data_IF_341157716704
#
_entry.id   IF_341157716704
#
_cell.length_a   1.000
_cell.length_b   1.000
_cell.length_c   1.000
_cell.angle_alpha   90.00
_cell.angle_beta   90.00
_cell.angle_gamma   90.00
#
_symmetry.space_group_name_H-M   'P 1'
#
loop_
_entity.id
_entity.type
_entity.pdbx_description
1 polymer ?
#
# COMPACT_ATOMS: atom_id res chain seq x y z
N UNK A 1 28.77 2.35 41.89
CA UNK A 1 27.84 1.00 41.74
C UNK A 1 26.62 1.39 42.04
N UNK A 2 25.91 2.25 42.66
CA UNK A 2 24.60 2.21 42.83
C UNK A 2 24.08 3.01 41.80
N UNK A 3 24.10 3.76 41.30
CA UNK A 3 23.63 4.29 39.91
C UNK A 3 23.79 3.63 38.87
N UNK A 4 24.75 2.70 38.60
CA UNK A 4 24.38 1.50 37.72
C UNK A 4 23.08 0.39 37.77
N UNK A 5 23.51 0.27 38.80
CA UNK A 5 21.60 -0.54 39.73
C UNK A 5 20.99 -0.22 39.40
N UNK A 6 20.34 1.51 39.75
CA UNK A 6 19.24 1.93 38.94
C UNK A 6 18.81 2.32 37.58
N UNK A 7 19.83 2.29 37.05
CA UNK A 7 19.62 2.38 35.63
C UNK A 7 19.07 1.24 35.05
N UNK A 8 20.10 -0.01 35.34
CA UNK A 8 19.27 -1.72 34.96
C UNK A 8 18.06 -1.72 35.89
N UNK A 9 17.59 -1.24 36.51
CA UNK A 9 16.14 -1.34 37.01
C UNK A 9 14.86 -0.79 36.64
N UNK A 10 15.56 0.73 35.92
CA UNK A 10 14.63 1.38 34.89
C UNK A 10 14.52 0.53 33.94
N UNK A 11 15.81 0.01 33.02
CA UNK A 11 15.49 -0.40 32.06
C UNK A 11 14.66 -1.92 32.22
N UNK A 12 15.27 -2.44 32.77
CA UNK A 12 14.03 -4.07 32.90
C UNK A 12 13.10 -3.94 33.54
N UNK A 13 12.17 -2.88 33.81
CA UNK A 13 10.90 -2.03 34.11
C UNK A 13 10.25 -1.35 33.20
N UNK A 14 11.18 -0.65 32.30
CA UNK A 14 10.55 -0.39 30.94
C UNK A 14 10.51 -1.86 30.14
N UNK A 15 11.48 -2.70 30.07
CA UNK A 15 11.49 -3.85 29.56
C UNK A 15 10.15 -4.74 29.54
N UNK A 16 9.43 -4.57 30.97
CA UNK A 16 8.37 -5.58 31.88
C UNK A 16 7.43 -4.75 31.55
N UNK A 17 7.33 -3.62 31.67
CA UNK A 17 5.82 -2.79 31.40
C UNK A 17 5.40 -2.45 30.08
N UNK A 18 6.20 -2.94 29.03
CA UNK A 18 6.05 -3.48 27.52
C UNK A 18 5.51 -4.42 26.97
N UNK A 19 4.28 -5.22 27.93
CA UNK A 19 3.44 -6.06 27.76
C UNK A 19 2.13 -5.65 26.76
N UNK A 20 1.59 -6.45 25.91
CA UNK A 20 1.05 -6.21 25.17
C UNK A 20 -0.71 -6.79 25.82
N UNK A 21 -1.18 -5.48 26.39
CA UNK A 21 -2.33 -5.77 27.10
C UNK A 21 -3.35 -5.44 26.59
N UNK A 22 -3.78 -6.97 25.70
CA UNK A 22 -4.90 -7.31 24.76
C UNK A 22 -5.93 -7.68 25.96
N UNK A 23 -6.56 -6.95 26.81
CA UNK A 23 -7.54 -7.56 27.55
C UNK A 23 -9.25 -7.71 26.74
N UNK A 24 -9.20 -8.89 26.26
CA UNK A 24 -10.23 -9.52 26.23
C UNK A 24 -11.70 -9.19 27.46
N UNK A 25 -12.62 -8.46 27.29
CA UNK A 25 -13.92 -8.71 28.26
C UNK A 25 -15.09 -7.61 27.24
N UNK A 26 -16.07 -8.27 27.02
CA UNK A 26 -17.16 -8.16 26.58
C UNK A 26 -17.96 -8.19 25.88
N UNK A 27 -19.35 -9.05 25.79
CA UNK A 27 -20.15 -9.24 24.77
C UNK A 27 -21.08 -7.97 24.68
N UNK A 28 -21.37 -7.60 23.81
CA UNK A 28 -22.60 -6.98 23.42
C UNK A 28 -22.52 -6.58 22.05
N UNK A 29 -23.64 -6.67 21.06
CA UNK A 29 -23.55 -6.35 19.82
C UNK A 29 -24.53 -5.08 19.74
N UNK A 30 -23.35 -3.98 19.72
CA UNK A 30 -23.80 -2.75 18.81
C UNK A 30 -22.92 -2.35 17.35
N UNK A 31 -23.61 -2.51 16.33
CA UNK A 31 -23.52 -1.51 15.67
C UNK A 31 -21.90 -1.39 14.62
N UNK A 32 -22.49 -2.12 13.11
CA UNK A 32 -21.56 -1.87 11.78
C UNK A 32 -21.29 -0.65 11.27
N UNK A 33 -20.06 0.07 12.10
CA UNK A 33 -19.22 0.85 11.69
C UNK A 33 -17.23 1.32 12.03
N UNK A 34 -16.92 0.60 13.00
CA UNK A 34 -15.39 0.29 13.63
C UNK A 34 -14.86 -1.23 13.72
N UNK A 35 -15.19 -2.17 13.26
CA UNK A 35 -14.31 -3.51 12.88
C UNK A 35 -13.45 -3.14 11.11
N UNK A 36 -12.84 -2.63 10.81
CA UNK A 36 -12.33 -2.27 9.50
C UNK A 36 -10.31 -2.03 10.68
N UNK A 37 -10.25 -1.77 11.80
CA UNK A 37 -9.33 -1.56 12.38
C UNK A 37 -8.87 -2.28 13.17
N UNK A 38 -9.29 -3.88 13.24
CA UNK A 38 -8.82 -4.76 14.19
C UNK A 38 -8.48 -6.17 12.99
N UNK A 39 -8.49 -5.87 11.91
CA UNK A 39 -7.86 -7.36 11.22
C UNK A 39 -6.47 -7.40 11.17
N UNK A 40 -5.83 -7.78 11.99
CA UNK A 40 -4.04 -7.44 11.62
C UNK A 40 -3.81 -8.72 10.18
N UNK A 41 -4.70 -9.32 9.91
CA UNK A 41 -4.21 -10.35 8.58
C UNK A 41 -4.66 -9.39 7.53
N UNK A 42 -5.47 -7.99 7.04
CA UNK A 42 -6.10 -7.66 6.40
C UNK A 42 -5.35 -6.10 6.47
N UNK A 43 -4.79 -5.25 7.44
CA UNK A 43 -3.90 -5.09 7.40
C UNK A 43 -2.20 -5.47 6.56
N UNK A 44 -1.63 -6.37 7.08
CA UNK A 44 -1.02 -6.87 6.52
C UNK A 44 -1.09 -7.17 4.78
N UNK A 45 -2.24 -7.79 4.60
CA UNK A 45 -2.41 -8.00 3.21
C UNK A 45 -2.36 -6.72 2.42
N UNK A 46 -3.06 -5.63 3.23
CA UNK A 46 -3.05 -4.29 2.52
C UNK A 46 -1.73 -3.55 1.91
N UNK A 47 -1.00 -3.89 3.19
CA UNK A 47 0.56 -3.59 3.40
C UNK A 47 1.60 -3.90 2.22
N UNK A 48 1.06 -5.45 1.60
CA UNK A 48 1.64 -6.04 0.72
C UNK A 48 1.26 -5.79 -0.24
N UNK A 49 -0.11 -5.46 -0.80
CA UNK A 49 -0.45 -5.14 -1.45
C UNK A 49 -0.34 -3.69 -2.06
N UNK A 50 0.51 -2.85 -1.38
CA UNK A 50 0.65 -1.03 -1.45
C UNK A 50 2.35 -1.85 -1.96
N UNK A 51 2.72 -2.43 -1.18
CA UNK A 51 3.94 -2.53 -1.44
C UNK A 51 4.61 -2.79 -2.71
N UNK A 52 3.79 -3.49 -2.90
CA UNK A 52 3.63 -4.58 -4.64
C UNK A 52 3.31 -3.31 -5.58
N UNK A 53 2.19 -2.61 -5.45
CA UNK A 53 1.90 -1.41 -6.29
C UNK A 53 3.21 -0.81 -6.50
N UNK A 54 3.76 -0.10 -5.75
CA UNK A 54 5.10 1.10 -5.27
C UNK A 54 6.20 0.17 -6.05
N UNK A 55 6.49 -1.14 -6.52
CA UNK A 55 7.54 -2.04 -7.15
C UNK A 55 7.14 -2.46 -8.24
N UNK A 56 5.86 -2.42 -8.44
CA UNK A 56 5.19 -2.33 -9.73
C UNK A 56 5.43 -1.10 -10.47
N UNK A 57 5.15 0.11 -9.82
CA UNK A 57 5.60 1.95 -10.54
C UNK A 57 6.53 1.28 -11.13
N UNK A 58 8.16 1.29 -10.13
CA UNK A 58 9.59 1.17 -10.59
C UNK A 58 9.86 0.30 -11.45
N UNK A 59 9.19 -0.74 -11.28
CA UNK A 59 9.78 -1.65 -12.58
C UNK A 59 9.31 -1.55 -14.14
N UNK A 60 8.03 -0.60 -13.95
CA UNK A 60 7.43 -0.28 -15.41
C UNK A 60 8.39 1.02 -15.60
N UNK A 61 8.54 2.08 -14.99
CA UNK A 61 9.91 2.73 -15.06
C UNK A 61 10.97 2.69 -15.57
N UNK A 62 11.57 1.42 -15.23
CA UNK A 62 12.68 0.95 -15.13
C UNK A 62 13.01 0.02 -16.76
N UNK A 63 11.76 -0.68 -16.98
CA UNK A 63 11.43 -1.57 -18.27
C UNK A 63 11.47 -0.60 -19.60
N UNK A 64 11.08 0.87 -19.46
CA UNK A 64 10.75 1.71 -20.25
C UNK A 64 11.87 2.97 -20.29
N UNK A 65 12.90 2.85 -19.55
CA UNK A 65 13.82 3.28 -19.39
C UNK A 65 13.30 4.47 -19.01
N UNK A 66 12.62 5.23 -17.82
CA UNK A 66 11.92 6.39 -17.53
C UNK A 66 13.13 6.85 -16.36
N UNK A 67 12.65 7.78 -16.05
CA UNK A 67 13.39 8.18 -14.94
C UNK A 67 12.65 8.65 -14.03
N UNK A 68 10.87 9.35 -14.83
CA UNK A 68 10.01 9.96 -14.08
C UNK A 68 8.73 9.46 -15.07
N UNK A 69 7.85 9.48 -14.55
CA UNK A 69 6.60 9.50 -15.27
C UNK A 69 6.67 10.70 -16.07
N UNK A 70 5.62 10.54 -17.58
CA UNK A 70 5.74 11.92 -18.46
C UNK A 70 4.67 12.83 -17.47
N UNK A 71 5.00 13.97 -17.97
CA UNK A 71 3.66 14.96 -17.36
C UNK A 71 2.71 15.14 -18.38
N UNK A 72 2.14 14.19 -18.68
CA UNK A 72 1.21 14.59 -19.59
C UNK A 72 -0.38 14.21 -19.23
N UNK A 73 -0.86 15.42 -19.03
CA UNK A 73 -2.29 15.25 -19.27
C UNK A 73 -3.37 14.71 -20.75
N UNK A 74 -4.58 13.54 -19.63
CA UNK A 74 -5.47 13.09 -20.87
C UNK A 74 -5.51 13.69 -22.05
N UNK A 75 -6.09 15.29 -21.88
CA UNK A 75 -6.23 16.56 -22.72
C UNK A 75 -5.15 16.78 -23.97
N UNK A 76 -3.96 17.07 -23.32
CA UNK A 76 -2.56 17.02 -24.05
C UNK A 76 -2.60 15.67 -24.83
N UNK A 77 -2.96 14.42 -24.07
CA UNK A 77 -2.72 13.14 -24.76
C UNK A 77 -3.34 13.48 -25.92
N UNK A 78 -4.89 13.64 -25.96
CA UNK A 78 -5.77 13.49 -26.99
C UNK A 78 -5.09 14.43 -28.49
N UNK A 79 -4.97 15.47 -28.38
CA UNK A 79 -4.35 16.55 -29.29
C UNK A 79 -2.65 16.03 -29.55
N UNK A 80 -1.73 15.51 -28.95
CA UNK A 80 -0.64 15.07 -29.19
C UNK A 80 -0.87 13.73 -29.97
N UNK A 81 -1.84 12.46 -29.35
CA UNK A 81 -1.97 10.95 -30.37
C UNK A 81 -2.57 11.35 -31.79
N UNK A 82 -2.05 11.34 -33.08
CA UNK A 82 -2.59 10.97 -34.19
C UNK A 82 -3.35 10.23 -33.82
N UNK A 83 -4.42 10.69 -34.58
CA UNK A 83 -5.93 9.49 -35.01
C UNK A 83 -5.48 8.76 -36.52
N UNK A 84 -4.33 8.40 -36.73
CA UNK A 84 -3.98 7.49 -37.54
C UNK A 84 -4.71 6.12 -37.78
N UNK A 85 -5.19 5.19 -38.57
CA UNK A 85 -5.41 4.42 -38.97
C UNK A 85 -4.66 2.91 -38.29
N UNK A 86 -3.24 3.13 -38.12
CA UNK A 86 -2.50 1.83 -38.02
C UNK A 86 -2.53 2.28 -36.19
N UNK A 87 -2.53 3.50 -35.45
CA UNK A 87 -2.62 3.58 -34.07
C UNK A 87 -3.79 3.00 -33.88
N UNK A 88 -5.06 3.14 -34.31
CA UNK A 88 -6.40 2.60 -34.14
C UNK A 88 -6.60 1.14 -33.49
N UNK A 89 -5.84 0.74 -34.60
CA UNK A 89 -5.81 -0.97 -35.01
C UNK A 89 -5.41 -1.35 -33.69
N UNK A 90 -3.37 -0.99 -33.36
CA UNK A 90 -3.20 -1.43 -32.65
C UNK A 90 -3.78 -1.19 -31.03
N UNK A 91 -4.74 0.05 -30.52
CA UNK A 91 -5.26 0.52 -29.33
C UNK A 91 -6.78 -1.56 -29.21
N UNK A 92 -7.54 -1.26 -30.47
CA UNK A 92 -8.41 -1.89 -30.78
C UNK A 92 -8.23 -3.69 -30.31
N UNK A 93 -7.09 -3.98 -31.10
CA UNK A 93 -6.31 -5.13 -30.15
C UNK A 93 -6.17 -5.77 -28.86
N UNK A 94 -5.42 -4.15 -27.86
CA UNK A 94 -5.59 -3.53 -26.57
C UNK A 94 -6.82 -4.24 -26.27
N UNK A 95 -7.87 -3.33 -26.20
CA UNK A 95 -9.05 -2.68 -25.60
C UNK A 95 -9.37 -4.10 -25.48
N UNK A 96 -9.37 -5.39 -25.97
CA UNK A 96 -10.35 -6.87 -25.81
C UNK A 96 -9.61 -7.25 -24.49
N UNK A 97 -9.02 -7.28 -24.03
CA UNK A 97 -7.77 -7.80 -22.69
C UNK A 97 -8.79 -6.32 -21.45
N UNK A 98 -9.61 -5.85 -21.50
CA UNK A 98 -9.51 -5.16 -20.43
C UNK A 98 -10.70 -5.62 -19.59
N UNK A 99 -11.92 -6.26 -19.64
CA UNK A 99 -12.63 -6.95 -19.45
C UNK A 99 -12.52 -8.07 -18.71
N UNK A 100 -11.78 -8.49 -17.64
CA UNK A 100 -11.84 -9.69 -16.38
C UNK A 100 -11.84 -9.68 -15.35
N UNK A 101 -12.79 -9.49 -14.39
CA UNK A 101 -12.68 -9.06 -13.07
C UNK A 101 -12.45 -7.81 -12.07
#
# INVERSE_FOLDING_TARGET
MQKLAVYVYIYLFMLISVDPVALDDGSQPTENAEKDGLCNACTWRQNTKSSRIEAIKIQILSKLRLEQAPNISRDVIKQLLPKAPPLQELIDQYDVQRDDS
#
